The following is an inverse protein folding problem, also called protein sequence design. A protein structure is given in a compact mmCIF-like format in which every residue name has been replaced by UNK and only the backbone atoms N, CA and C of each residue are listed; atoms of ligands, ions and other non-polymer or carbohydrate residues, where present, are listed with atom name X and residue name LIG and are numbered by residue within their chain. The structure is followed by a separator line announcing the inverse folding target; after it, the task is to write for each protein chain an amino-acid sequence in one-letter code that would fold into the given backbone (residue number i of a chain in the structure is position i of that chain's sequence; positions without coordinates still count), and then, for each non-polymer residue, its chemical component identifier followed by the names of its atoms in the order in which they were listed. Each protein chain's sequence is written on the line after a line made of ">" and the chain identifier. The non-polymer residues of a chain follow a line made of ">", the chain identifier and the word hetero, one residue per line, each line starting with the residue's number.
data_IF_712605123635
#
_entry.id   IF_712605123635
#
_cell.length_a   1.000
_cell.length_b   1.000
_cell.length_c   1.000
_cell.angle_alpha   90.00
_cell.angle_beta   90.00
_cell.angle_gamma   90.00
#
_symmetry.space_group_name_H-M   'P 1'
#
loop_
_entity.id
_entity.type
_entity.pdbx_description
1 polymer ?
#
# COMPACT_ATOMS: atom_id res chain seq x y z
N UNK A 1 -19.89 54.92 -32.32
CA UNK A 1 -20.70 53.21 -32.73
C UNK A 1 -20.22 52.07 -32.15
N UNK A 2 -19.51 51.75 -33.57
CA UNK A 2 -18.64 50.27 -33.80
C UNK A 2 -17.59 49.82 -32.99
N UNK A 3 -16.58 50.96 -32.98
CA UNK A 3 -15.84 50.20 -32.01
C UNK A 3 -15.66 50.14 -30.41
N UNK A 4 -16.59 50.83 -29.96
CA UNK A 4 -17.07 50.01 -28.83
C UNK A 4 -18.31 49.06 -28.75
N UNK A 5 -18.39 48.36 -29.56
CA UNK A 5 -19.69 46.99 -29.55
C UNK A 5 -18.15 46.20 -30.04
N UNK A 6 -17.37 46.45 -30.52
CA UNK A 6 -16.19 45.60 -30.67
C UNK A 6 -15.10 45.18 -29.27
N UNK A 7 -14.96 46.13 -28.32
CA UNK A 7 -14.63 46.03 -27.36
C UNK A 7 -15.02 45.51 -26.64
N UNK A 8 -16.59 45.89 -26.44
CA UNK A 8 -17.26 45.15 -25.39
C UNK A 8 -17.23 43.25 -25.56
N UNK A 9 -17.40 43.00 -26.78
CA UNK A 9 -17.31 41.45 -27.07
C UNK A 9 -15.73 40.81 -27.29
N UNK A 10 -14.97 41.94 -27.06
CA UNK A 10 -13.59 41.15 -27.04
C UNK A 10 -13.00 41.01 -25.47
N UNK A 11 -13.71 42.14 -24.70
CA UNK A 11 -13.93 41.72 -23.01
C UNK A 11 -14.51 40.68 -22.70
N UNK A 12 -15.97 40.31 -23.22
CA UNK A 12 -16.90 39.42 -22.70
C UNK A 12 -16.09 37.74 -23.25
N UNK A 13 -15.32 37.92 -24.60
CA UNK A 13 -14.96 36.83 -25.24
C UNK A 13 -13.79 36.29 -24.04
N UNK A 14 -13.10 37.21 -23.48
CA UNK A 14 -11.36 36.97 -22.70
C UNK A 14 -12.13 36.65 -21.13
N UNK A 15 -13.27 37.56 -20.65
CA UNK A 15 -13.43 36.80 -19.39
C UNK A 15 -14.20 35.58 -19.55
N UNK A 16 -14.95 35.04 -20.38
CA UNK A 16 -15.66 33.63 -20.43
C UNK A 16 -14.37 33.08 -20.83
N UNK A 17 -13.35 32.81 -21.32
CA UNK A 17 -12.01 32.12 -21.34
C UNK A 17 -11.20 32.02 -19.88
N UNK A 18 -11.53 32.99 -19.14
CA UNK A 18 -10.89 32.74 -18.21
C UNK A 18 -11.63 32.15 -16.91
N UNK A 19 -12.61 31.75 -16.86
CA UNK A 19 -13.52 30.89 -15.91
C UNK A 19 -13.57 29.58 -16.67
N UNK A 20 -13.36 29.22 -17.50
CA UNK A 20 -13.42 27.80 -17.68
C UNK A 20 -11.80 27.14 -17.68
N UNK A 21 -11.01 27.63 -16.98
CA UNK A 21 -9.70 26.98 -16.68
C UNK A 21 -9.25 27.08 -15.11
N UNK A 22 -11.12 27.37 -14.28
CA UNK A 22 -10.86 27.54 -12.84
C UNK A 22 -11.48 26.58 -12.46
N UNK A 23 -12.06 25.40 -13.54
CA UNK A 23 -13.09 24.06 -13.03
C UNK A 23 -12.16 22.77 -13.03
N UNK A 24 -10.85 22.90 -12.81
CA UNK A 24 -10.18 21.28 -13.00
C UNK A 24 -9.71 21.57 -12.06
N UNK A 25 -10.03 20.96 -10.72
CA UNK A 25 -9.52 20.45 -9.69
C UNK A 25 -9.30 18.89 -9.99
N UNK A 26 -7.94 19.39 -10.67
CA UNK A 26 -7.69 17.63 -11.23
C UNK A 26 -6.84 16.57 -9.84
N UNK A 27 -6.84 17.09 -8.60
CA UNK A 27 -6.97 16.15 -7.50
C UNK A 27 -7.86 15.31 -7.27
N UNK A 28 -7.96 14.42 -8.57
CA UNK A 28 -9.46 13.14 -8.27
C UNK A 28 -8.00 11.90 -7.34
N UNK A 29 -8.28 11.60 -6.52
CA UNK A 29 -7.69 10.35 -5.81
C UNK A 29 -8.37 8.96 -7.12
N UNK A 30 -7.19 8.22 -7.10
CA UNK A 30 -7.61 6.91 -7.38
C UNK A 30 -8.42 6.12 -6.46
N UNK A 31 -9.27 5.72 -7.31
CA UNK A 31 -10.31 4.88 -6.46
C UNK A 31 -10.14 3.78 -5.43
N UNK A 32 -8.67 3.77 -5.45
CA UNK A 32 -8.18 2.60 -4.76
C UNK A 32 -6.98 2.64 -3.38
N UNK A 33 -6.85 4.21 -3.24
CA UNK A 33 -5.86 4.78 -2.58
C UNK A 33 -6.56 5.69 -1.68
N UNK A 34 -7.04 5.93 -0.71
CA UNK A 34 -7.26 6.89 0.15
C UNK A 34 -6.41 7.72 0.19
N UNK A 35 -6.64 8.68 -0.29
CA UNK A 35 -5.83 9.96 -0.78
C UNK A 35 -5.69 10.94 0.13
N UNK A 36 -7.82 11.24 0.54
CA UNK A 36 -7.88 12.69 1.56
C UNK A 36 -7.43 11.90 3.35
N UNK A 37 -6.51 13.06 3.95
CA UNK A 37 -5.70 13.15 4.80
C UNK A 37 -7.21 13.04 6.17
N UNK A 38 -8.46 13.32 5.71
CA UNK A 38 -9.90 13.47 6.30
C UNK A 38 -10.86 12.68 6.24
N UNK A 39 -10.35 11.15 5.62
CA UNK A 39 -11.25 10.23 5.16
C UNK A 39 -11.18 9.31 6.39
N UNK A 40 -10.52 9.38 7.48
CA UNK A 40 -10.60 8.82 8.89
C UNK A 40 -11.41 9.39 9.82
N UNK A 41 -12.32 9.72 10.27
CA UNK A 41 -13.22 10.56 11.03
C UNK A 41 -13.64 9.94 11.86
N UNK A 42 -14.16 8.37 12.17
CA UNK A 42 -14.17 7.31 12.98
C UNK A 42 -13.91 6.11 13.52
N UNK A 43 -13.97 5.36 14.01
CA UNK A 43 -13.63 4.35 14.55
C UNK A 43 -14.23 3.21 13.68
N UNK A 44 -15.27 3.16 12.84
CA UNK A 44 -15.33 2.94 11.77
C UNK A 44 -14.67 2.55 10.21
N UNK A 45 -14.49 3.88 9.75
CA UNK A 45 -13.57 4.02 8.71
C UNK A 45 -11.87 3.71 9.31
N UNK A 46 -11.59 3.63 10.11
CA UNK A 46 -9.98 3.25 11.04
C UNK A 46 -10.10 1.63 10.80
N UNK A 47 -11.30 1.39 11.07
CA UNK A 47 -11.36 -0.22 11.00
C UNK A 47 -11.41 -0.61 9.66
N UNK A 48 -12.00 0.28 8.84
CA UNK A 48 -12.31 0.07 7.08
C UNK A 48 -10.80 0.27 6.39
N UNK A 49 -9.92 0.77 7.17
CA UNK A 49 -8.21 1.38 6.32
C UNK A 49 -7.77 0.37 6.99
N UNK A 50 -7.92 -0.43 8.28
CA UNK A 50 -7.43 -2.02 8.81
C UNK A 50 -7.39 -2.79 7.92
N UNK A 51 -8.26 -3.20 6.94
CA UNK A 51 -9.02 -4.27 6.63
C UNK A 51 -8.16 -3.82 5.37
N UNK A 52 -7.56 -2.74 4.92
CA UNK A 52 -6.85 -2.52 3.50
C UNK A 52 -6.03 -2.72 3.59
N UNK A 53 -5.16 -2.52 4.82
CA UNK A 53 -3.69 -2.79 5.52
C UNK A 53 -3.46 -4.57 5.39
N UNK A 54 -4.60 -5.10 5.80
CA UNK A 54 -4.47 -6.21 5.62
C UNK A 54 -4.45 -7.27 4.27
N UNK A 55 -5.23 -6.55 3.57
CA UNK A 55 -5.67 -6.82 2.20
C UNK A 55 -4.23 -6.39 1.35
N UNK A 56 -3.40 -5.44 1.58
CA UNK A 56 -2.19 -5.15 1.37
C UNK A 56 -0.78 -6.04 1.94
N UNK A 57 -1.20 -6.81 2.73
CA UNK A 57 -0.24 -7.94 3.20
C UNK A 57 0.41 -8.95 1.80
N UNK A 58 1.69 -9.20 1.90
CA UNK A 58 1.89 -9.91 0.56
C UNK A 58 1.67 -11.75 1.24
N UNK A 59 1.08 -11.78 -0.24
CA UNK A 59 0.78 -13.34 0.72
C UNK A 59 1.76 -13.84 -0.55
N UNK A 60 3.22 -14.41 -0.27
CA UNK A 60 4.17 -15.21 -1.13
C UNK A 60 4.38 -16.51 -0.92
N UNK A 61 3.37 -17.22 -0.24
CA UNK A 61 3.79 -18.14 0.91
C UNK A 61 4.35 -19.68 -0.45
N UNK A 62 3.69 -19.31 -1.67
CA UNK A 62 3.50 -20.43 -2.13
C UNK A 62 5.30 -20.30 -2.81
N UNK A 63 5.36 -19.16 -3.35
CA UNK A 63 7.06 -19.12 -3.71
C UNK A 63 8.04 -19.12 -3.05
N UNK A 64 7.74 -18.65 -1.63
CA UNK A 64 8.88 -19.33 -0.28
C UNK A 64 8.76 -20.64 -0.08
N UNK A 65 7.31 -21.41 -0.10
CA UNK A 65 7.83 -23.29 0.09
C UNK A 65 8.21 -23.64 -1.41
N UNK A 66 8.15 -23.50 -2.35
CA UNK A 66 9.03 -23.57 -3.46
C UNK A 66 10.38 -23.38 -3.43
N UNK A 67 11.20 -22.02 -2.89
CA UNK A 67 12.28 -22.42 -2.77
C UNK A 67 12.61 -22.83 -1.19
N UNK A 68 11.77 -22.86 -0.41
CA UNK A 68 11.87 -23.50 0.92
C UNK A 68 11.90 -25.43 0.65
N UNK A 69 11.52 -26.05 -0.84
CA UNK A 69 11.40 -27.38 -0.81
C UNK A 69 10.39 -27.85 -0.42
N UNK A 70 9.28 -26.99 0.42
CA UNK A 70 8.14 -27.69 0.98
C UNK A 70 7.55 -28.46 -0.04
N UNK A 71 6.93 -28.26 -1.38
CA UNK A 71 6.77 -28.96 -2.18
C UNK A 71 7.68 -29.19 -3.51
N UNK A 72 7.55 -30.22 -4.40
CA UNK A 72 8.28 -30.08 -5.76
C UNK A 72 7.32 -29.75 -6.65
N UNK A 73 7.31 -29.45 -7.48
CA UNK A 73 6.27 -28.97 -8.82
C UNK A 73 6.37 -30.32 -9.85
N UNK A 74 5.36 -30.92 -10.14
CA UNK A 74 5.45 -32.01 -11.22
C UNK A 74 4.70 -31.64 -12.62
N UNK A 75 5.17 -32.13 -13.43
CA UNK A 75 4.62 -32.05 -14.57
C UNK A 75 3.32 -31.97 -14.97
N UNK A 76 2.44 -32.28 -14.02
CA UNK A 76 1.09 -32.08 -13.77
C UNK A 76 0.50 -30.67 -13.20
N UNK A 77 1.46 -30.51 -11.95
CA UNK A 77 1.06 -28.84 -11.43
C UNK A 77 2.27 -28.21 -10.94
N UNK A 78 2.88 -27.69 -12.27
CA UNK A 78 3.86 -27.00 -12.25
C UNK A 78 4.67 -27.01 -13.78
N UNK A 79 3.64 -26.94 -14.63
CA UNK A 79 3.84 -26.85 -15.86
C UNK A 79 4.59 -25.67 -16.65
N UNK A 80 4.26 -24.42 -15.55
CA UNK A 80 5.27 -23.03 -16.33
C UNK A 80 6.02 -23.31 -15.83
N UNK A 81 7.32 -22.56 -16.85
CA UNK A 81 8.58 -22.67 -17.10
C UNK A 81 9.50 -21.33 -15.50
N UNK A 82 8.74 -20.42 -15.04
CA UNK A 82 8.67 -19.78 -13.91
C UNK A 82 8.68 -20.40 -12.74
N UNK A 83 7.84 -21.18 -12.51
CA UNK A 83 7.60 -22.34 -11.41
C UNK A 83 9.35 -23.34 -11.45
N UNK A 84 9.14 -23.72 -12.25
CA UNK A 84 10.21 -25.03 -12.65
C UNK A 84 11.72 -24.25 -12.05
N UNK A 85 12.05 -22.74 -12.77
CA UNK A 85 13.15 -21.91 -12.77
C UNK A 85 13.42 -21.06 -11.25
N UNK A 86 11.65 -20.81 -10.67
CA UNK A 86 11.94 -20.67 -8.99
C UNK A 86 12.05 -21.82 -7.75
N UNK A 87 12.00 -22.92 -8.49
CA UNK A 87 12.11 -24.20 -7.68
C UNK A 87 13.85 -24.58 -7.84
N UNK A 88 14.08 -24.54 -8.99
CA UNK A 88 15.57 -24.42 -9.50
C UNK A 88 16.57 -23.74 -8.89
N UNK A 89 16.31 -22.59 -8.04
CA UNK A 89 16.94 -21.64 -7.52
C UNK A 89 17.42 -20.44 -8.80
N UNK A 90 16.97 -20.31 -9.89
CA UNK A 90 17.82 -19.79 -11.23
C UNK A 90 17.70 -18.34 -10.58
N UNK A 91 18.97 -17.58 -10.77
CA UNK A 91 18.70 -16.14 -10.52
C UNK A 91 17.99 -15.44 -10.66
N UNK A 92 17.69 -15.63 -12.51
CA UNK A 92 16.78 -14.08 -12.78
C UNK A 92 15.35 -14.09 -12.02
N UNK A 93 14.92 -15.25 -11.77
CA UNK A 93 13.55 -15.57 -10.98
C UNK A 93 13.55 -15.22 -9.83
N UNK A 94 14.85 -15.60 -8.92
CA UNK A 94 15.08 -14.92 -7.72
C UNK A 94 14.99 -13.64 -7.56
N UNK A 95 15.64 -12.63 -8.59
CA UNK A 95 15.76 -11.36 -8.29
C UNK A 95 14.88 -10.88 -9.08
N UNK A 96 13.79 -11.31 -9.96
CA UNK A 96 12.49 -11.02 -9.98
C UNK A 96 11.30 -11.01 -8.72
N UNK A 97 11.52 -12.24 -8.11
CA UNK A 97 10.75 -12.37 -6.72
C UNK A 97 11.22 -11.56 -6.24
N UNK A 98 12.50 -11.08 -5.66
CA UNK A 98 12.82 -9.99 -4.58
C UNK A 98 12.17 -8.43 -4.83
N UNK A 99 12.83 -8.08 -6.61
CA UNK A 99 11.91 -6.96 -6.89
C UNK A 99 10.74 -6.65 -6.73
N UNK A 100 9.48 -7.96 -6.47
CA UNK A 100 8.19 -7.20 -6.27
C UNK A 100 8.06 -7.56 -4.34
N UNK A 101 8.32 -8.77 -4.23
CA UNK A 101 8.46 -9.21 -2.89
C UNK A 101 8.82 -7.92 -1.79
N UNK A 102 9.87 -7.06 -1.85
CA UNK A 102 10.49 -6.29 -1.15
C UNK A 102 9.59 -4.81 -0.98
N UNK A 103 9.02 -4.04 -2.00
CA UNK A 103 8.27 -3.11 -2.12
C UNK A 103 6.81 -3.52 -1.73
N UNK A 104 5.92 -4.41 -1.89
CA UNK A 104 5.21 -5.13 -1.37
C UNK A 104 4.91 -5.11 0.29
N UNK A 105 5.97 -5.34 1.01
CA UNK A 105 6.17 -5.47 2.42
C UNK A 105 5.96 -3.97 2.74
N UNK A 106 6.83 -3.09 2.10
CA UNK A 106 7.14 -1.42 2.58
C UNK A 106 5.48 -0.81 2.28
N UNK A 107 4.82 -1.60 1.27
CA UNK A 107 3.58 -1.07 1.10
C UNK A 107 2.37 -1.06 2.05
N UNK A 108 2.85 -2.39 2.40
CA UNK A 108 1.95 -2.69 3.71
C UNK A 108 2.45 -2.10 5.11
N UNK A 109 3.96 -1.71 5.22
CA UNK A 109 4.40 -1.04 6.58
C UNK A 109 3.82 0.35 6.05
N UNK A 110 3.64 1.06 4.82
CA UNK A 110 3.24 2.51 4.40
C UNK A 110 2.18 2.87 5.22
N UNK A 111 0.68 1.85 4.61
CA UNK A 111 -0.44 1.52 4.78
C UNK A 111 -1.19 1.19 6.20
N UNK A 112 -0.38 0.78 6.99
CA UNK A 112 -0.39 0.48 8.47
C UNK A 112 0.18 2.10 9.32
N UNK A 113 1.72 2.76 8.59
CA UNK A 113 1.50 4.36 9.27
C UNK A 113 1.17 5.31 9.13
N UNK A 114 0.45 5.35 8.04
CA UNK A 114 -0.73 6.38 7.72
C UNK A 114 -2.12 5.70 8.59
N UNK A 115 -2.10 5.28 8.74
CA UNK A 115 -3.62 4.40 9.96
C UNK A 115 -3.13 4.82 11.55
N UNK A 116 -2.02 4.25 11.81
CA UNK A 116 -1.46 4.80 13.01
C UNK A 116 -1.42 6.13 13.29
N UNK A 117 -0.55 6.48 12.29
CA UNK A 117 -0.86 8.52 12.11
C UNK A 117 -2.06 8.75 12.35
N UNK A 118 -3.19 8.51 11.75
CA UNK A 118 -4.49 9.12 11.88
C UNK A 118 -5.42 8.57 13.23
N UNK A 119 -5.29 7.37 13.57
CA UNK A 119 -6.08 6.74 14.27
C UNK A 119 -6.37 6.96 15.74
N UNK A 120 -5.24 8.47 16.00
CA UNK A 120 -4.72 8.68 17.48
C UNK A 120 -5.57 9.98 17.12
N UNK A 121 -5.98 10.57 16.29
CA UNK A 121 -6.54 11.94 16.17
C UNK A 121 -8.32 11.87 15.89
N UNK A 122 -8.95 10.68 16.25
CA UNK A 122 -10.34 9.99 16.03
C UNK A 122 -10.51 10.32 17.52
N UNK A 123 -11.69 11.21 17.76
CA UNK A 123 -12.10 11.39 18.92
C UNK A 123 -13.07 10.44 19.23
N UNK A 124 -13.77 9.82 20.24
CA UNK A 124 -13.92 8.35 20.68
C UNK A 124 -15.03 9.15 21.65
N UNK A 125 -16.16 8.74 21.69
CA UNK A 125 -17.43 9.26 22.90
C UNK A 125 -18.01 8.31 23.36
N UNK A 126 -17.54 6.80 23.31
CA UNK A 126 -18.18 5.91 24.04
C UNK A 126 -16.73 5.05 24.74
N UNK A 127 -17.02 4.33 25.78
CA UNK A 127 -16.01 3.05 26.05
C UNK A 127 -15.84 1.91 25.12
N UNK A 128 -17.21 1.91 24.79
CA UNK A 128 -16.71 0.71 23.19
C UNK A 128 -15.81 1.41 21.61
N UNK A 129 -15.94 2.80 21.73
CA UNK A 129 -15.63 3.27 20.45
C UNK A 129 -13.76 3.38 21.37
N UNK A 130 -13.52 3.58 21.76
CA UNK A 130 -12.52 4.33 22.88
C UNK A 130 -11.53 2.45 22.91
N UNK A 131 -12.09 1.56 23.43
CA UNK A 131 -11.80 -0.12 22.88
C UNK A 131 -11.21 -0.33 21.46
N UNK A 132 -12.25 -0.29 20.68
CA UNK A 132 -12.08 -0.35 19.09
C UNK A 132 -10.90 0.42 18.54
N UNK A 133 -10.74 1.62 18.98
CA UNK A 133 -9.53 2.54 18.44
C UNK A 133 -7.96 1.76 19.05
N UNK A 134 -8.17 1.09 20.10
CA UNK A 134 -7.41 0.69 20.75
C UNK A 134 -6.78 -0.67 20.14
N UNK A 135 -8.44 -1.54 19.89
CA UNK A 135 -7.94 -2.97 18.75
C UNK A 135 -7.11 -2.42 17.35
N UNK A 136 -7.58 -1.48 17.08
CA UNK A 136 -7.33 -1.12 15.34
C UNK A 136 -5.34 -0.87 15.60
N UNK A 137 -5.64 0.40 16.33
CA UNK A 137 -4.18 0.54 16.94
C UNK A 137 -3.23 -0.67 17.18
N UNK A 138 -3.43 -1.64 17.66
CA UNK A 138 -3.34 -2.80 18.31
C UNK A 138 -2.29 -3.82 16.66
N UNK A 139 -3.62 -3.94 15.82
CA UNK A 139 -3.72 -4.58 15.10
C UNK A 139 -2.74 -4.29 13.94
N UNK A 140 -2.88 -2.81 13.83
CA UNK A 140 -1.70 -2.22 12.74
C UNK A 140 -0.57 -2.06 13.46
N UNK A 141 0.14 -1.81 14.63
CA UNK A 141 1.06 -2.28 15.22
C UNK A 141 1.84 -3.85 14.68
N UNK A 142 0.82 -4.76 15.31
CA UNK A 142 0.91 -6.42 14.47
C UNK A 142 1.59 -6.78 13.46
N UNK A 143 0.46 -5.79 12.52
CA UNK A 143 0.60 -6.43 11.32
C UNK A 143 1.83 -5.66 10.90
N UNK A 144 2.25 -4.70 11.18
CA UNK A 144 3.37 -3.97 11.23
C UNK A 144 5.03 -4.52 11.20
N UNK A 145 4.78 -5.28 12.44
CA UNK A 145 5.79 -5.89 13.04
C UNK A 145 6.03 -7.62 11.99
N UNK A 146 4.89 -8.17 11.86
CA UNK A 146 4.62 -9.51 10.83
C UNK A 146 5.82 -8.96 9.65
N UNK A 147 5.52 -7.85 9.17
CA UNK A 147 5.82 -7.41 7.49
C UNK A 147 7.64 -7.15 7.91
N UNK A 148 8.00 -6.48 8.98
CA UNK A 148 9.59 -6.36 9.48
C UNK A 148 10.19 -7.66 9.78
N UNK A 149 9.47 -8.78 10.25
CA UNK A 149 9.61 -10.06 10.58
C UNK A 149 9.45 -10.91 9.30
N UNK A 150 8.99 -10.68 8.28
CA UNK A 150 9.45 -11.01 7.09
C UNK A 150 10.33 -11.12 6.32
N UNK A 151 10.13 -9.63 6.24
CA UNK A 151 12.16 -8.88 5.34
C UNK A 151 13.02 -9.69 6.12
N UNK A 152 12.85 -9.11 7.65
CA UNK A 152 13.80 -9.71 8.67
C UNK A 152 14.45 -11.24 7.98
N UNK A 153 13.37 -12.21 8.29
CA UNK A 153 13.71 -13.55 7.65
C UNK A 153 14.24 -14.02 5.85
N UNK A 154 13.29 -12.85 5.15
CA UNK A 154 13.93 -13.19 3.75
C UNK A 154 15.51 -12.63 3.50
N UNK A 155 15.51 -10.97 4.19
CA UNK A 155 16.84 -10.16 3.50
C UNK A 155 18.27 -10.33 4.77
N UNK A 156 17.75 -10.63 5.62
CA UNK A 156 18.81 -10.43 6.68
C UNK A 156 19.73 -11.78 6.54
N UNK A 157 21.06 -11.59 6.62
CA UNK A 157 22.01 -13.00 6.87
C UNK A 157 21.79 -13.46 8.47
N UNK A 158 21.20 -14.58 8.34
CA UNK A 158 21.28 -15.41 9.55
C UNK A 158 22.08 -14.96 10.80
N UNK A 159 21.77 -15.13 11.80
CA UNK A 159 22.44 -15.07 12.69
C UNK A 159 23.68 -15.99 13.21
N UNK A 160 23.05 -16.98 13.16
CA UNK A 160 24.59 -18.53 13.13
C UNK A 160 25.45 -18.01 12.33
N UNK A 161 25.16 -17.51 11.07
CA UNK A 161 26.15 -17.32 10.09
C UNK A 161 27.16 -16.34 10.17
N UNK A 162 26.72 -15.54 10.81
CA UNK A 162 27.74 -13.83 10.97
C UNK A 162 26.30 -13.13 12.08
N UNK A 163 26.84 -13.46 13.67
CA UNK A 163 26.55 -12.64 14.56
C UNK A 163 26.50 -11.43 14.83
N UNK A 164 27.84 -10.67 14.00
CA UNK A 164 27.94 -9.41 13.66
C UNK A 164 27.80 -8.56 12.08
N UNK A 165 26.71 -9.16 11.72
CA UNK A 165 25.65 -8.63 10.59
C UNK A 165 24.84 -7.61 10.84
N UNK A 166 25.17 -6.63 10.23
CA UNK A 166 23.62 -5.76 10.18
C UNK A 166 22.34 -6.42 9.68
N UNK A 167 21.83 -6.33 10.46
CA UNK A 167 20.11 -6.94 10.18
C UNK A 167 19.29 -6.40 8.80
#
# INVERSE_FOLDING_TARGET
>A
MKNIKNIIKKALLFTSSTLLLAACSLNVPPPDQFSDPDAITDVNTGRSLLTSCYLSYPHQEYEFSLLGNDFCPTNLSGKDVETQNLYNWQDKNISNLSSTVWPAYYTCISNCDVLLERIDKITTETAADLQEKQAIKAEAQLLKAMCYFDLLRIYATPYYENPDADG
#
